data_IF_676510898471
#
_entry.id   IF_676510898471
#
_cell.length_a   1.000
_cell.length_b   1.000
_cell.length_c   1.000
_cell.angle_alpha   90.00
_cell.angle_beta   90.00
_cell.angle_gamma   90.00
#
_symmetry.space_group_name_H-M   'P 1'
#
loop_
_entity.id
_entity.type
_entity.pdbx_description
1 polymer ?
#
# COMPACT_ATOMS: atom_id res chain seq x y z
N UNK A 1 20.32 12.57 8.01
CA UNK A 1 19.51 11.63 8.85
C UNK A 1 18.21 11.16 8.31
N UNK A 2 17.95 9.92 7.92
CA UNK A 2 16.48 9.74 8.06
C UNK A 2 15.52 9.91 9.25
N UNK A 3 14.85 10.28 8.82
CA UNK A 3 13.59 10.21 9.86
C UNK A 3 12.80 8.86 10.06
N UNK A 4 12.54 9.18 11.31
CA UNK A 4 11.49 7.14 11.23
C UNK A 4 10.29 7.28 10.49
N UNK A 5 9.83 8.08 9.71
CA UNK A 5 8.83 7.87 9.29
C UNK A 5 9.35 7.54 7.57
N UNK A 6 10.50 7.91 6.95
CA UNK A 6 11.22 7.68 5.73
C UNK A 6 12.10 6.49 6.22
N UNK A 7 12.14 5.94 6.99
CA UNK A 7 12.55 4.43 7.36
C UNK A 7 12.14 3.23 6.84
N UNK A 8 12.69 2.02 6.35
CA UNK A 8 12.04 1.01 6.23
C UNK A 8 11.54 0.51 6.98
N UNK A 9 9.88 -0.29 6.75
CA UNK A 9 9.37 -1.39 7.90
C UNK A 9 10.86 -2.55 8.40
N UNK A 10 10.97 -2.55 9.68
CA UNK A 10 11.60 -3.44 10.30
C UNK A 10 10.93 -4.97 10.10
N UNK A 11 11.35 -6.07 10.07
CA UNK A 11 10.81 -7.21 9.70
C UNK A 11 9.79 -7.44 10.69
N UNK A 12 10.02 -7.46 11.93
CA UNK A 12 8.22 -6.91 12.82
C UNK A 12 7.36 -6.75 12.34
N UNK A 13 7.73 -5.36 12.04
CA UNK A 13 6.32 -4.34 11.62
C UNK A 13 5.85 -4.98 10.18
N UNK A 14 6.71 -5.38 9.02
CA UNK A 14 6.60 -5.90 8.25
C UNK A 14 5.62 -7.40 8.34
N UNK A 15 5.46 -8.21 9.50
CA UNK A 15 4.42 -9.07 10.16
C UNK A 15 3.33 -8.43 10.37
N UNK A 16 3.30 -7.39 11.15
CA UNK A 16 2.27 -6.90 11.40
C UNK A 16 1.59 -6.14 10.72
N UNK A 17 2.33 -5.91 9.84
CA UNK A 17 1.49 -5.39 8.33
C UNK A 17 0.88 -6.36 8.00
N UNK A 18 1.72 -7.16 7.44
CA UNK A 18 0.54 -8.67 6.61
C UNK A 18 -0.65 -9.02 7.42
N UNK A 19 -0.53 -9.19 8.82
CA UNK A 19 -1.66 -9.45 9.71
C UNK A 19 -2.95 -8.63 9.58
N UNK A 20 -2.68 -7.34 9.55
CA UNK A 20 -3.56 -6.29 9.53
C UNK A 20 -4.29 -6.16 7.90
N UNK A 21 -3.20 -6.34 6.86
CA UNK A 21 -3.65 -6.27 5.57
C UNK A 21 -4.58 -7.73 5.08
N UNK A 22 -4.61 -8.95 5.87
CA UNK A 22 -5.45 -9.60 5.75
C UNK A 22 -7.00 -9.20 5.92
N UNK A 23 -6.99 -8.52 6.90
CA UNK A 23 -8.50 -8.14 6.96
C UNK A 23 -9.07 -6.99 6.37
N UNK A 24 -8.12 -6.45 5.56
CA UNK A 24 -8.53 -5.45 4.19
C UNK A 24 -8.94 -5.70 3.10
N UNK A 25 -9.68 -5.04 2.53
CA UNK A 25 -10.11 -5.17 1.10
C UNK A 25 -9.61 -4.37 0.23
N UNK A 26 -8.95 -4.76 -1.11
CA UNK A 26 -8.53 -4.00 -2.15
C UNK A 26 -9.65 -2.52 -2.20
N UNK A 27 -9.11 -1.33 -1.92
CA UNK A 27 -9.61 0.20 -2.26
C UNK A 27 -9.28 0.34 -3.82
N UNK A 28 -8.07 0.28 -4.31
CA UNK A 28 -8.15 0.40 -5.88
C UNK A 28 -8.07 -0.45 -6.49
N UNK A 29 -8.33 -0.89 -7.81
CA UNK A 29 -8.27 -1.26 -8.74
C UNK A 29 -7.68 -0.93 -10.24
N UNK A 30 -6.22 -1.96 -10.44
CA UNK A 30 -5.80 -1.76 -11.71
C UNK A 30 -6.12 -2.34 -13.25
N UNK A 31 -6.74 -1.51 -13.31
CA UNK A 31 -7.52 -2.19 -15.47
C UNK A 31 -6.60 -2.55 -16.07
N UNK A 32 -6.63 -2.91 -17.26
CA UNK A 32 -6.10 -2.94 -18.53
C UNK A 32 -4.98 -2.03 -19.02
N UNK A 33 -5.71 -0.53 -18.61
CA UNK A 33 -4.72 0.43 -19.09
C UNK A 33 -3.15 0.98 -17.88
N UNK A 34 -3.05 0.30 -16.98
CA UNK A 34 -2.18 0.04 -16.16
C UNK A 34 -2.15 1.38 -15.34
N UNK A 35 -0.95 1.84 -15.15
CA UNK A 35 -0.64 3.22 -14.04
C UNK A 35 -1.23 4.24 -15.04
N UNK A 36 -2.33 4.75 -14.78
CA UNK A 36 -2.46 6.17 -15.40
C UNK A 36 -2.23 7.17 -14.30
N UNK A 37 -2.34 8.37 -14.76
CA UNK A 37 -2.73 9.89 -13.53
C UNK A 37 -3.81 9.35 -12.05
N UNK A 38 -4.83 9.28 -12.93
CA UNK A 38 -6.12 9.31 -11.77
C UNK A 38 -5.44 8.17 -11.26
N UNK A 39 -5.49 7.00 -11.13
CA UNK A 39 -5.36 6.16 -10.82
C UNK A 39 -4.32 5.96 -9.67
N UNK A 40 -2.61 6.57 -9.81
CA UNK A 40 -1.86 7.29 -8.99
C UNK A 40 -2.41 7.92 -7.84
N UNK A 41 -2.91 9.29 -8.43
CA UNK A 41 -4.02 10.40 -7.48
C UNK A 41 -4.64 9.44 -6.74
N UNK A 42 -5.40 8.10 -6.78
CA UNK A 42 -6.09 7.55 -6.27
C UNK A 42 -5.26 6.99 -5.12
N UNK A 43 -4.26 6.25 -5.65
CA UNK A 43 -3.53 5.21 -4.76
C UNK A 43 -2.94 6.30 -3.72
N UNK A 44 -2.47 7.25 -4.05
CA UNK A 44 -1.52 8.51 -3.24
C UNK A 44 -2.39 9.09 -1.94
N UNK A 45 -4.08 9.42 -2.70
CA UNK A 45 -4.69 9.59 -1.86
C UNK A 45 -5.01 8.57 -0.60
N UNK A 46 -5.63 7.31 -1.36
CA UNK A 46 -5.77 6.16 -0.26
C UNK A 46 -4.56 5.73 1.14
N UNK A 47 -3.45 6.19 0.45
CA UNK A 47 -2.21 5.70 1.10
C UNK A 47 -2.21 6.62 2.41
N UNK A 48 -2.32 8.23 2.12
CA UNK A 48 -2.30 9.49 3.06
C UNK A 48 -3.73 9.15 4.29
N UNK A 49 -4.93 8.62 3.24
CA UNK A 49 -6.19 8.48 4.43
C UNK A 49 -5.76 6.96 5.24
N UNK A 50 -4.89 6.45 4.42
CA UNK A 50 -5.35 4.54 5.08
C UNK A 50 -4.06 4.08 5.71
N UNK A 51 -3.28 4.74 5.22
CA UNK A 51 -1.33 4.67 5.69
C UNK A 51 -0.64 2.75 4.82
N UNK A 52 -1.96 2.28 5.62
CA UNK A 52 -1.58 0.81 4.91
C UNK A 52 -2.97 0.01 3.58
N UNK A 53 -2.66 -0.20 2.75
CA UNK A 53 -3.90 -0.42 1.86
C UNK A 53 -3.72 -1.86 0.84
N UNK A 54 -4.52 -2.63 0.06
CA UNK A 54 -4.37 -3.27 -0.90
C UNK A 54 -4.71 -2.34 -2.37
N UNK A 55 -4.06 -3.04 -3.38
CA UNK A 55 -4.24 -2.63 -4.75
C UNK A 55 -4.39 -3.98 -5.47
N UNK A 56 -5.51 -4.27 -5.92
CA UNK A 56 -5.74 -5.23 -6.53
C UNK A 56 -5.12 -4.96 -8.16
N UNK A 57 -4.21 -5.76 -9.40
CA UNK A 57 -3.60 -5.48 -10.22
C UNK A 57 -4.12 -6.21 -11.26
N UNK A 58 -5.13 -5.86 -12.19
CA UNK A 58 -5.49 -7.03 -13.56
C UNK A 58 -4.32 -7.23 -14.13
N UNK A 59 -4.98 -8.19 -15.62
CA UNK A 59 -3.60 -8.33 -16.32
C UNK A 59 -2.96 -10.18 -16.08
N UNK A 60 -2.80 -11.10 -17.19
CA UNK A 60 -2.00 -11.94 -16.63
C UNK A 60 -1.06 -12.02 -16.62
N UNK A 61 -0.23 -11.22 -17.05
CA UNK A 61 1.62 -11.07 -17.37
C UNK A 61 2.17 -10.56 -15.61
N UNK A 62 2.63 -11.73 -15.39
CA UNK A 62 3.18 -11.88 -14.13
C UNK A 62 4.39 -10.79 -14.04
N UNK A 63 5.21 -10.51 -15.16
CA UNK A 63 6.57 -9.30 -15.21
C UNK A 63 5.71 -8.59 -15.20
N UNK A 64 4.68 -8.39 -16.06
CA UNK A 64 4.02 -6.47 -15.97
C UNK A 64 3.56 -6.30 -14.84
N UNK A 65 2.93 -7.01 -14.02
CA UNK A 65 2.02 -6.97 -13.01
C UNK A 65 3.53 -6.25 -12.01
N UNK A 66 4.40 -6.70 -11.54
CA UNK A 66 5.35 -7.03 -10.99
C UNK A 66 6.33 -5.15 -10.96
N UNK A 67 5.98 -5.33 -12.48
CA UNK A 67 6.76 -3.66 -13.21
C UNK A 67 5.92 -2.74 -12.61
N UNK A 68 4.72 -2.55 -12.23
CA UNK A 68 3.52 -1.95 -12.13
C UNK A 68 3.75 -1.58 -11.00
N UNK A 69 4.34 -3.05 -9.86
CA UNK A 69 4.00 -2.47 -8.56
C UNK A 69 5.08 -1.27 -7.92
N UNK A 70 6.73 -1.87 -8.75
CA UNK A 70 7.55 -1.10 -8.68
C UNK A 70 7.40 0.55 -8.97
N UNK A 71 7.13 0.59 -10.08
CA UNK A 71 6.61 1.82 -10.51
C UNK A 71 5.79 2.53 -9.70
N UNK A 72 4.65 1.82 -9.16
CA UNK A 72 3.66 2.00 -8.39
C UNK A 72 3.91 2.50 -7.03
N UNK A 73 4.70 1.96 -6.62
CA UNK A 73 5.53 2.24 -5.11
C UNK A 73 6.62 2.99 -5.21
N UNK A 74 7.55 3.53 -6.26
CA UNK A 74 8.25 4.57 -6.68
C UNK A 74 7.79 5.56 -6.93
N UNK A 75 6.83 6.18 -7.59
CA UNK A 75 6.12 7.36 -7.87
C UNK A 75 5.13 7.48 -6.66
N UNK A 76 4.73 6.82 -6.24
CA UNK A 76 3.71 7.51 -4.58
C UNK A 76 4.75 6.96 -3.47
N UNK A 77 5.70 6.98 -3.94
CA UNK A 77 6.90 7.00 -2.10
C UNK A 77 6.07 5.29 -1.51
N UNK A 78 5.91 4.81 -1.56
CA UNK A 78 5.00 3.54 -0.80
C UNK A 78 6.11 2.22 -1.02
N UNK A 79 6.01 1.54 -0.14
CA UNK A 79 6.58 0.76 -0.10
C UNK A 79 5.58 -0.80 -0.23
N UNK A 80 6.15 -1.77 -0.93
CA UNK A 80 5.58 -3.27 -1.46
C UNK A 80 5.56 -4.36 -0.50
N UNK A 81 4.56 -4.02 0.91
CA UNK A 81 5.11 -5.11 1.97
C UNK A 81 4.75 -6.55 1.69
N UNK A 82 3.69 -7.04 0.77
CA UNK A 82 3.52 -8.46 0.22
C UNK A 82 3.46 -8.45 -1.12
N UNK A 83 3.25 -9.15 -1.71
CA UNK A 83 3.12 -9.08 -2.85
C UNK A 83 2.23 -10.80 -3.20
N UNK A 84 0.88 -10.80 -3.16
CA UNK A 84 -0.03 -12.28 -3.08
C UNK A 84 -0.84 -12.48 -4.70
N UNK A 85 -0.27 -13.43 -5.50
CA UNK A 85 -1.00 -13.39 -6.84
C UNK A 85 -1.03 -12.32 -7.43
N UNK A 86 -2.56 -11.00 -7.56
CA UNK A 86 -2.74 -9.94 -8.28
C UNK A 86 -3.11 -8.92 -7.40
N UNK A 87 -2.88 -9.41 -6.07
CA UNK A 87 -3.04 -8.00 -4.96
C UNK A 87 -1.89 -7.86 -4.24
N UNK A 88 -1.22 -6.61 -4.11
CA UNK A 88 -0.07 -5.67 -3.55
C UNK A 88 -0.63 -5.53 -2.07
N UNK A 89 -0.10 -5.13 -1.25
CA UNK A 89 0.49 -4.64 0.33
C UNK A 89 0.75 -3.49 -0.03
N UNK A 90 0.28 -2.25 0.11
CA UNK A 90 1.29 -0.56 0.03
C UNK A 90 1.18 -0.46 1.54
N UNK A 91 2.33 0.50 1.81
CA UNK A 91 2.44 1.24 3.15
C UNK A 91 3.20 2.38 2.71
N UNK A 92 2.38 3.04 3.17
CA UNK A 92 3.64 4.90 3.55
C UNK A 92 2.77 5.19 4.22
N UNK A 93 3.70 5.84 5.33
CA UNK A 93 3.16 6.85 6.37
C UNK A 93 2.64 8.27 6.01
N UNK A 94 1.48 8.39 6.68
CA UNK A 94 0.94 9.38 6.22
C UNK A 94 1.22 10.68 6.92
N UNK A 95 1.51 11.76 6.20
CA UNK A 95 2.24 13.38 6.75
C UNK A 95 1.35 13.76 8.13
N UNK A 96 -0.45 13.60 8.03
CA UNK A 96 -1.25 13.27 9.12
C UNK A 96 -1.90 12.36 9.37
N UNK A 97 -1.32 11.72 9.99
CA UNK A 97 -2.12 10.57 10.01
C UNK A 97 -3.67 10.52 11.29
N UNK A 98 -4.66 9.86 10.62
CA UNK A 98 -5.96 10.36 11.26
C UNK A 98 -5.98 8.71 11.69
N UNK A 99 -6.50 8.90 13.24
CA UNK A 99 -7.20 7.59 13.34
C UNK A 99 -8.20 6.97 13.32
N UNK A 100 -9.20 7.74 12.37
CA UNK A 100 -10.11 6.84 12.12
C UNK A 100 -10.08 6.45 10.75
N UNK A 101 -8.85 6.76 10.39
CA UNK A 101 -9.13 6.04 8.91
C UNK A 101 -7.93 5.40 8.55
N UNK A 102 -6.78 5.38 9.65
CA UNK A 102 -5.26 4.67 8.80
C UNK A 102 -5.66 3.24 9.78
N UNK A 103 -5.32 2.34 9.00
CA UNK A 103 -5.73 1.16 9.09
C UNK A 103 -4.61 0.42 10.09
N UNK A 104 -3.38 1.17 10.00
CA UNK A 104 -2.54 0.95 10.97
C UNK A 104 -2.76 1.44 12.73
N UNK A 105 -3.39 2.42 12.92
CA UNK A 105 -3.61 3.21 13.95
C UNK A 105 -4.86 2.22 14.34
N UNK A 106 -5.95 2.29 13.42
CA UNK A 106 -7.39 1.92 14.08
C UNK A 106 -7.34 0.22 14.47
N UNK A 107 -6.00 -0.64 13.47
CA UNK A 107 -5.71 -1.93 14.24
C UNK A 107 -4.94 -1.81 16.10
N UNK A 108 -4.14 -0.71 16.06
CA UNK A 108 -3.62 -0.58 17.14
C UNK A 108 -4.23 -0.29 18.36
N UNK A 109 -5.44 0.28 17.92
CA UNK A 109 -6.26 1.11 18.95
C UNK A 109 -7.54 0.13 19.34
N UNK A 110 -7.22 -1.54 18.32
CA UNK A 110 -8.52 -2.45 19.11
C UNK A 110 -7.70 -3.49 19.77
N UNK A 111 -6.45 -3.37 19.56
CA UNK A 111 -5.43 -4.44 20.46
C UNK A 111 -5.50 -4.85 21.72
#
# INVERSE_FOLDING_TARGET
>A
TLSLHDALPIFAEKKRFRQIGHQLNPVVLLGNQGLTEPVLAEIDRALEDHELIKVRIGGEDREARRAAIEDMARVTKSQAVQIIGKIVLLYRAAKKPNPKLSNILRASAQS
#
